data_IF_350246213411
#
_entry.id   IF_350246213411
#
_cell.length_a   1.000
_cell.length_b   1.000
_cell.length_c   1.000
_cell.angle_alpha   90.00
_cell.angle_beta   90.00
_cell.angle_gamma   90.00
#
_symmetry.space_group_name_H-M   'P 1'
#
loop_
_entity.id
_entity.type
_entity.pdbx_description
1 polymer ?
#
# COMPACT_ATOMS: atom_id res chain seq x y z
N UNK A 1 -12.35 28.50 -8.20
CA UNK A 1 -11.13 28.46 -7.57
C UNK A 1 -9.98 28.28 -7.99
N UNK A 2 -9.02 29.20 -7.63
CA UNK A 2 -7.89 29.05 -8.34
C UNK A 2 -6.68 27.45 -7.74
N UNK A 3 -6.52 27.07 -8.64
CA UNK A 3 -5.91 25.74 -8.73
C UNK A 3 -4.36 25.92 -7.92
N UNK A 4 -4.31 27.19 -7.96
CA UNK A 4 -2.98 27.50 -6.87
C UNK A 4 -3.27 27.28 -5.41
N UNK A 5 -4.51 27.75 -4.79
CA UNK A 5 -5.10 27.52 -3.42
C UNK A 5 -5.21 25.89 -3.40
N UNK A 6 -5.71 25.19 -4.27
CA UNK A 6 -5.90 23.79 -3.96
C UNK A 6 -4.46 22.69 -4.23
N UNK A 7 -3.37 23.35 -4.77
CA UNK A 7 -2.19 22.19 -4.93
C UNK A 7 -1.95 22.90 -3.07
N UNK A 8 -1.89 24.02 -2.75
CA UNK A 8 -1.16 24.46 -1.08
C UNK A 8 -1.85 23.58 -0.32
N UNK A 9 -2.94 23.66 -0.80
CA UNK A 9 -4.42 22.52 0.92
C UNK A 9 -3.75 21.43 0.54
N UNK A 10 -3.63 20.88 0.05
CA UNK A 10 -3.06 19.44 -0.71
C UNK A 10 -1.40 19.10 0.11
N UNK A 11 -0.60 20.33 -0.55
CA UNK A 11 0.41 20.40 -0.09
C UNK A 11 0.82 20.23 2.00
N UNK A 12 0.02 21.21 2.14
CA UNK A 12 -0.47 21.13 4.28
C UNK A 12 -1.00 19.77 4.52
N UNK A 13 -1.80 19.28 3.93
CA UNK A 13 -2.39 17.96 4.18
C UNK A 13 -1.79 16.54 4.26
N UNK A 14 -1.02 16.75 2.99
CA UNK A 14 -0.01 15.78 3.10
C UNK A 14 1.33 15.99 4.22
N UNK A 15 1.86 17.09 4.00
CA UNK A 15 2.80 17.46 5.30
C UNK A 15 2.42 17.20 6.66
N UNK A 16 1.33 17.16 7.26
CA UNK A 16 0.46 16.75 8.67
C UNK A 16 0.78 15.18 8.72
N UNK A 17 0.77 14.53 7.36
CA UNK A 17 1.02 12.71 7.77
C UNK A 17 1.85 12.31 7.23
N UNK A 18 3.08 13.19 7.12
CA UNK A 18 4.98 12.64 6.90
C UNK A 18 5.08 11.83 7.70
N UNK A 19 5.10 12.20 9.04
CA UNK A 19 5.82 11.54 10.25
C UNK A 19 5.06 9.66 10.29
N UNK A 20 3.43 9.89 10.41
CA UNK A 20 3.23 8.35 9.78
C UNK A 20 3.41 7.66 8.61
N UNK A 21 3.48 8.57 7.18
CA UNK A 21 3.83 7.83 6.29
C UNK A 21 5.12 7.38 6.68
N UNK A 22 6.00 7.62 7.03
CA UNK A 22 7.42 7.29 7.08
C UNK A 22 7.40 6.39 8.51
N UNK A 23 6.78 6.06 8.88
CA UNK A 23 6.53 4.96 10.11
C UNK A 23 5.58 4.03 9.28
N UNK A 24 5.26 4.39 8.69
CA UNK A 24 4.54 2.88 8.16
C UNK A 24 5.12 2.47 6.87
N UNK A 25 6.02 3.45 5.76
CA UNK A 25 6.94 2.70 5.45
C UNK A 25 7.78 2.09 5.90
N UNK A 26 8.74 2.22 7.05
CA UNK A 26 9.93 1.76 7.76
C UNK A 26 8.97 0.22 8.20
N UNK A 27 7.76 0.55 8.85
CA UNK A 27 6.96 -1.49 9.10
C UNK A 27 7.42 -2.12 7.49
N UNK A 28 6.63 -1.30 6.66
CA UNK A 28 6.22 -1.95 5.44
C UNK A 28 7.71 -2.80 5.15
N UNK A 29 8.83 -1.89 4.88
CA UNK A 29 10.22 -2.35 4.66
C UNK A 29 11.24 -3.01 5.29
N UNK A 30 10.28 -3.27 6.54
CA UNK A 30 10.61 -4.26 7.49
C UNK A 30 10.49 -5.52 7.22
N UNK A 31 9.48 -6.41 6.18
CA UNK A 31 9.30 -7.01 5.62
C UNK A 31 9.88 -7.62 4.99
N UNK A 32 10.39 -9.07 4.71
CA UNK A 32 11.49 -9.08 4.09
C UNK A 32 10.58 -10.45 2.65
N UNK A 33 10.57 -9.62 1.24
CA UNK A 33 9.82 -9.88 0.78
C UNK A 33 9.84 -10.13 -1.09
N UNK A 34 11.41 -11.37 -0.89
CA UNK A 34 11.96 -11.47 -2.37
C UNK A 34 11.18 -11.69 -2.79
N UNK A 35 11.00 -11.86 -4.75
CA UNK A 35 10.27 -12.69 -5.63
C UNK A 35 9.63 -13.69 -5.12
N UNK A 36 10.90 -14.30 -5.10
CA UNK A 36 10.67 -16.19 -5.16
C UNK A 36 10.25 -16.40 -3.60
N UNK A 37 9.75 -15.37 -2.36
CA UNK A 37 9.61 -15.61 -1.48
C UNK A 37 7.94 -15.45 -0.90
N UNK A 38 7.28 -16.56 -1.68
CA UNK A 38 5.60 -16.52 -1.17
C UNK A 38 5.39 -16.15 -0.08
N UNK A 39 5.73 -16.42 1.29
CA UNK A 39 5.57 -16.54 2.58
C UNK A 39 5.78 -14.86 3.00
N UNK A 40 6.76 -14.25 2.34
CA UNK A 40 7.00 -12.73 2.46
C UNK A 40 6.33 -12.09 1.66
N UNK A 41 5.95 -12.54 0.34
CA UNK A 41 4.82 -11.67 -0.32
C UNK A 41 3.63 -11.37 -0.05
N UNK A 42 3.33 -12.84 0.52
CA UNK A 42 1.66 -12.57 1.55
C UNK A 42 1.77 -11.82 2.80
N UNK A 43 3.26 -11.79 3.39
CA UNK A 43 3.34 -11.02 4.57
C UNK A 43 3.48 -9.80 4.75
N UNK A 44 3.50 -9.18 3.26
CA UNK A 44 3.70 -7.86 2.73
C UNK A 44 2.11 -7.36 2.13
N UNK A 45 1.26 -8.11 1.56
CA UNK A 45 -0.09 -8.22 1.35
C UNK A 45 -1.10 -8.28 2.31
N UNK A 46 -0.75 -8.55 3.24
CA UNK A 46 -1.46 -8.91 4.52
C UNK A 46 -0.88 -7.77 5.28
N UNK A 47 0.38 -7.08 5.78
CA UNK A 47 0.42 -5.79 6.21
C UNK A 47 -0.48 -4.71 5.45
N UNK A 48 -0.34 -4.49 4.15
CA UNK A 48 -1.37 -3.40 3.08
C UNK A 48 -2.85 -4.17 3.46
N UNK A 49 -3.18 -5.53 4.03
CA UNK A 49 -4.63 -5.23 4.20
C UNK A 49 -5.24 -4.86 5.30
N UNK A 50 -4.65 -5.36 6.45
CA UNK A 50 -4.56 -4.24 7.61
C UNK A 50 -4.21 -3.11 7.40
N UNK A 51 -3.49 -2.52 6.83
CA UNK A 51 -3.66 -0.67 6.34
C UNK A 51 -5.19 -0.60 5.90
N UNK A 52 -5.61 -1.03 5.05
CA UNK A 52 -6.66 -0.45 4.05
C UNK A 52 -7.68 -1.37 5.22
N UNK A 53 -8.04 -2.11 5.85
CA UNK A 53 -9.19 -2.34 6.91
C UNK A 53 -9.34 -1.35 7.74
N UNK A 54 -8.19 -0.88 8.61
CA UNK A 54 -8.24 0.14 9.55
C UNK A 54 -8.65 1.57 9.32
N UNK A 55 -9.26 1.80 7.73
CA UNK A 55 -9.16 3.35 6.96
C UNK A 55 -10.98 2.43 6.45
N UNK A 56 -11.64 1.48 7.05
CA UNK A 56 -12.75 0.82 6.80
C UNK A 56 -12.83 1.07 4.99
N UNK A 57 -11.43 0.48 4.38
CA UNK A 57 -11.59 0.44 2.98
C UNK A 57 -12.03 -1.19 2.75
N UNK A 58 -12.26 -1.47 1.34
CA UNK A 58 -13.31 -2.79 1.12
C UNK A 58 -11.62 -3.31 0.64
N UNK A 59 -11.77 -5.08 1.26
CA UNK A 59 -10.51 -5.12 0.31
C UNK A 59 -10.93 -6.63 0.01
N UNK A 60 -9.65 -7.35 -1.09
CA UNK A 60 -10.36 -8.42 -1.55
C UNK A 60 -8.74 -8.82 -1.65
N UNK A 61 -8.42 -10.56 -1.43
CA UNK A 61 -7.46 -11.58 -1.21
C UNK A 61 -7.22 -12.20 -2.77
N UNK A 62 -6.30 -12.22 -3.09
CA UNK A 62 -6.11 -13.42 -4.24
C UNK A 62 -4.84 -14.20 -3.75
N UNK A 63 -5.07 -15.09 -3.50
CA UNK A 63 -4.25 -16.06 -3.20
C UNK A 63 -3.10 -17.36 -4.81
N UNK A 64 -2.06 -17.13 -4.28
CA UNK A 64 -1.58 -17.72 -5.17
C UNK A 64 -0.33 -19.12 -5.07
N UNK A 65 -0.42 -19.50 -5.26
CA UNK A 65 0.27 -21.39 -4.54
C UNK A 65 2.26 -20.99 -4.83
N UNK A 66 2.67 -19.70 -5.78
CA UNK A 66 3.68 -19.65 -6.07
C UNK A 66 4.32 -18.58 -5.68
N UNK A 67 3.53 -17.12 -6.07
CA UNK A 67 3.90 -16.15 -6.04
C UNK A 67 3.71 -15.21 -4.56
N UNK A 68 2.28 -15.76 -4.26
CA UNK A 68 2.24 -15.22 -2.44
C UNK A 68 1.08 -14.43 -3.28
N UNK A 69 0.18 -14.12 -2.27
CA UNK A 69 -0.83 -13.26 -2.22
C UNK A 69 -1.03 -11.80 -2.40
N UNK A 70 -1.92 -11.70 -3.23
CA UNK A 70 -2.70 -10.57 -4.09
C UNK A 70 -3.42 -9.37 -3.37
N UNK A 71 -3.66 -8.48 -3.00
CA UNK A 71 -4.62 -7.52 -2.60
C UNK A 71 -4.49 -6.41 -3.12
N UNK A 72 -6.29 -6.38 -4.00
CA UNK A 72 -6.92 -5.36 -4.39
C UNK A 72 -7.53 -4.46 -2.99
N UNK A 73 -7.46 -3.24 -3.18
CA UNK A 73 -8.04 -1.76 -1.80
C UNK A 73 -9.18 -1.71 -2.98
N UNK A 74 -10.29 -1.11 -2.18
CA UNK A 74 -11.30 0.06 -3.21
C UNK A 74 -12.09 0.82 -2.45
N UNK A 75 -11.47 1.98 -3.19
CA UNK A 75 -12.07 3.04 -2.24
C UNK A 75 -13.62 4.03 -2.67
N UNK A 76 -14.37 4.01 -2.46
CA UNK A 76 -15.54 4.42 -3.24
C UNK A 76 -15.36 6.06 -2.95
N UNK A 77 -15.42 6.28 -3.72
CA UNK A 77 -15.79 8.46 -3.76
C UNK A 77 -17.69 8.47 -4.25
N UNK A 78 -17.66 9.87 -4.45
CA UNK A 78 -19.09 10.64 -4.82
C UNK A 78 -19.40 10.00 -6.51
N UNK A 79 -17.82 10.28 -6.92
CA UNK A 79 -17.97 10.47 -8.46
C UNK A 79 -18.16 9.19 -9.12
N UNK A 80 -18.26 9.30 -10.92
CA UNK A 80 -18.76 8.24 -11.72
C UNK A 80 -17.64 7.42 -12.09
N UNK A 81 -15.81 8.03 -12.33
CA UNK A 81 -15.12 7.59 -12.89
C UNK A 81 -13.96 6.80 -12.18
N UNK A 82 -13.92 5.91 -12.64
CA UNK A 82 -13.07 4.73 -12.15
C UNK A 82 -11.38 5.37 -12.03
N UNK A 83 -10.56 4.83 -11.49
CA UNK A 83 -8.67 4.95 -11.23
C UNK A 83 -8.67 3.69 -10.79
N UNK A 84 -7.28 3.07 -11.37
CA UNK A 84 -6.78 1.53 -11.03
C UNK A 84 -5.27 2.45 -10.73
N UNK A 85 -5.08 1.96 -9.36
CA UNK A 85 -3.24 2.74 -9.02
C UNK A 85 -2.78 1.15 -8.91
N UNK A 86 -1.53 0.51 -9.22
CA UNK A 86 -0.77 -0.49 -9.20
C UNK A 86 0.15 -0.75 -8.43
N UNK A 87 0.84 -1.36 -7.45
CA UNK A 87 2.19 -1.52 -7.14
C UNK A 87 2.71 -2.61 -6.88
N UNK A 88 3.76 -3.13 -7.16
CA UNK A 88 4.59 -4.90 -6.66
C UNK A 88 4.83 -4.93 -5.33
N UNK A 89 4.49 -5.84 -4.78
CA UNK A 89 4.91 -6.66 -3.01
C UNK A 89 6.26 -6.40 -2.89
N UNK A 90 6.58 -7.31 -3.68
CA UNK A 90 7.97 -8.14 -3.61
C UNK A 90 9.32 -7.25 -3.88
N UNK A 91 10.24 -7.37 -3.68
CA UNK A 91 11.76 -6.66 -3.62
C UNK A 91 12.88 -7.80 -4.45
N UNK A 92 13.48 -7.17 -4.51
CA UNK A 92 15.20 -8.03 -5.66
C UNK A 92 15.97 -8.36 -4.10
N UNK A 93 16.00 -8.09 -3.12
CA UNK A 93 16.71 -8.17 -2.54
C UNK A 93 16.55 -9.92 -1.70
N UNK A 94 17.79 -10.54 -1.54
CA UNK A 94 17.43 -11.51 -0.73
C UNK A 94 17.36 -11.56 1.08
N UNK A 95 16.77 -12.91 1.51
CA UNK A 95 16.54 -13.03 2.82
C UNK A 95 17.60 -12.53 3.70
N UNK A 96 17.96 -12.16 4.29
CA UNK A 96 18.68 -11.36 5.78
C UNK A 96 19.41 -10.03 5.18
N UNK A 97 19.03 -9.58 4.65
CA UNK A 97 19.60 -7.66 3.96
C UNK A 97 18.79 -6.62 4.88
N UNK A 98 17.18 -7.00 4.71
CA UNK A 98 16.71 -6.10 5.83
C UNK A 98 17.11 -5.77 6.98
#
# INVERSE_FOLDING_TARGET
MSRSSDAASLSAYLEARQATYLEELRQLCAIECPTDSKAGVSEAAAWVRRWAERRDWDTQVFSDDTAGDSVVVTVRGAGRLRALLVAHLDTVYPVGVA
#
